data_IF_599996757024
#
_entry.id   IF_599996757024
#
_cell.length_a   1.000
_cell.length_b   1.000
_cell.length_c   1.000
_cell.angle_alpha   90.00
_cell.angle_beta   90.00
_cell.angle_gamma   90.00
#
_symmetry.space_group_name_H-M   'P 1'
#
loop_
_entity.id
_entity.type
_entity.pdbx_description
1 polymer ?
#
# COMPACT_ATOMS: atom_id res chain seq x y z
N UNK A 1 -19.38 2.34 -19.74
CA UNK A 1 -19.79 2.47 -18.28
C UNK A 1 -20.53 1.47 -18.00
N UNK A 2 -20.49 0.27 -17.44
CA UNK A 2 -20.92 -1.30 -16.66
C UNK A 2 -22.06 -0.72 -16.44
N UNK A 3 -23.33 -1.81 -17.20
CA UNK A 3 -24.52 -1.80 -16.52
C UNK A 3 -24.98 -2.49 -15.31
N UNK A 4 -26.01 -2.76 -14.01
CA UNK A 4 -26.07 -2.84 -13.30
C UNK A 4 -25.69 -4.72 -12.65
N UNK A 5 -25.97 -5.14 -14.01
CA UNK A 5 -25.89 -6.34 -13.87
C UNK A 5 -24.40 -7.22 -14.22
N UNK A 6 -23.32 -6.06 -14.88
CA UNK A 6 -22.16 -6.50 -14.53
C UNK A 6 -21.20 -6.05 -13.30
N UNK A 7 -22.38 -4.54 -12.60
CA UNK A 7 -21.73 -4.15 -11.50
C UNK A 7 -21.91 -5.42 -10.74
N UNK A 8 -23.13 -5.87 -10.37
CA UNK A 8 -23.59 -7.42 -9.49
C UNK A 8 -22.70 -8.13 -9.63
N UNK A 9 -22.21 -8.77 -10.79
CA UNK A 9 -21.52 -9.34 -11.50
C UNK A 9 -19.93 -9.70 -10.68
N UNK A 10 -19.43 -8.34 -11.40
CA UNK A 10 -18.03 -8.02 -10.62
C UNK A 10 -17.96 -8.50 -8.99
N UNK A 11 -19.18 -7.64 -8.54
CA UNK A 11 -19.01 -8.11 -6.93
C UNK A 11 -19.41 -9.43 -6.63
N UNK A 12 -19.65 -9.93 -7.23
CA UNK A 12 -19.81 -11.89 -6.94
C UNK A 12 -18.70 -12.22 -6.87
N UNK A 13 -17.70 -11.82 -7.85
CA UNK A 13 -16.42 -12.27 -8.30
C UNK A 13 -15.50 -12.09 -6.96
N UNK A 14 -15.47 -10.81 -6.28
CA UNK A 14 -14.95 -9.87 -5.27
C UNK A 14 -15.29 -10.55 -4.29
N UNK A 15 -16.23 -11.12 -3.46
CA UNK A 15 -16.97 -11.92 -2.81
C UNK A 15 -16.20 -13.61 -2.28
N UNK A 16 -15.91 -14.10 -3.28
CA UNK A 16 -14.93 -15.65 -3.41
C UNK A 16 -13.98 -15.04 -2.59
N UNK A 17 -14.15 -16.03 -1.71
CA UNK A 17 -12.93 -15.97 -0.83
C UNK A 17 -11.81 -17.38 -0.52
N UNK A 18 -12.29 -18.36 -1.66
CA UNK A 18 -11.91 -19.65 -1.39
C UNK A 18 -11.22 -19.49 -2.71
N UNK A 19 -10.69 -18.98 -3.14
CA UNK A 19 -10.15 -18.76 -5.18
C UNK A 19 -8.64 -17.96 -4.70
N UNK A 20 -7.62 -18.36 -5.32
CA UNK A 20 -6.50 -16.94 -5.31
C UNK A 20 -6.85 -15.87 -5.65
N UNK A 21 -5.91 -15.08 -5.84
CA UNK A 21 -5.71 -13.92 -6.40
C UNK A 21 -5.67 -13.64 -7.76
N UNK A 22 -4.99 -14.65 -8.26
CA UNK A 22 -4.49 -14.34 -9.67
C UNK A 22 -6.10 -15.41 -10.37
N UNK A 23 -6.66 -16.61 -9.91
CA UNK A 23 -7.83 -16.78 -10.13
C UNK A 23 -8.82 -15.96 -10.25
N UNK A 24 -9.49 -15.22 -9.55
CA UNK A 24 -10.08 -14.06 -9.41
C UNK A 24 -9.91 -13.00 -10.43
N UNK A 25 -8.16 -12.51 -10.43
CA UNK A 25 -7.96 -11.82 -11.98
C UNK A 25 -8.34 -12.10 -13.02
N UNK A 26 -8.04 -13.56 -13.38
CA UNK A 26 -8.25 -13.54 -14.23
C UNK A 26 -10.06 -13.88 -14.77
N UNK A 27 -10.48 -14.15 -13.64
CA UNK A 27 -11.94 -13.83 -14.04
C UNK A 27 -12.76 -12.71 -14.02
N UNK A 28 -11.28 -11.90 -13.34
CA UNK A 28 -12.25 -10.06 -13.61
C UNK A 28 -11.90 -9.77 -15.08
N UNK A 29 -10.69 -9.90 -15.06
CA UNK A 29 -10.56 -10.53 -17.03
C UNK A 29 -11.24 -10.60 -17.97
N UNK A 30 -12.25 -11.80 -17.62
CA UNK A 30 -13.07 -12.66 -18.18
C UNK A 30 -14.52 -11.59 -18.11
N UNK A 31 -14.57 -10.88 -16.81
CA UNK A 31 -15.92 -10.25 -16.93
C UNK A 31 -15.74 -8.89 -17.44
N UNK A 32 -14.21 -8.09 -17.82
CA UNK A 32 -13.66 -7.22 -18.15
C UNK A 32 -14.03 -7.19 -19.61
N UNK A 33 -13.70 -8.15 -20.24
CA UNK A 33 -13.79 -8.84 -21.88
C UNK A 33 -14.92 -8.60 -22.02
N UNK A 34 -16.22 -9.29 -21.39
CA UNK A 34 -17.58 -9.02 -21.84
C UNK A 34 -18.11 -7.96 -21.69
N UNK A 35 -17.72 -7.18 -20.79
CA UNK A 35 -18.42 -5.52 -20.48
C UNK A 35 -17.70 -4.38 -21.61
N UNK A 36 -16.76 -4.68 -22.47
CA UNK A 36 -15.98 -3.70 -23.16
C UNK A 36 -14.74 -3.09 -22.38
N UNK A 37 -14.58 -3.17 -21.08
CA UNK A 37 -13.46 -2.42 -20.26
C UNK A 37 -12.35 -3.25 -20.23
N UNK A 38 -11.93 -4.34 -20.69
CA UNK A 38 -10.98 -4.53 -20.32
C UNK A 38 -9.52 -3.78 -20.45
N UNK A 39 -9.34 -2.75 -21.30
CA UNK A 39 -7.97 -1.67 -21.09
C UNK A 39 -8.25 -1.35 -19.57
N UNK A 40 -8.98 -0.49 -19.37
CA UNK A 40 -9.49 -0.13 -17.77
C UNK A 40 -8.86 -0.98 -16.64
N UNK A 41 -9.06 -2.01 -16.62
CA UNK A 41 -8.57 -3.16 -15.64
C UNK A 41 -7.22 -3.32 -15.98
N UNK A 42 -6.87 -3.42 -17.34
CA UNK A 42 -5.02 -3.73 -17.31
C UNK A 42 -4.55 -2.33 -17.10
N UNK A 43 -5.11 -1.17 -17.65
CA UNK A 43 -4.11 0.14 -17.00
C UNK A 43 -4.33 0.08 -15.64
N UNK A 44 -5.36 -0.19 -14.87
CA UNK A 44 -5.59 -0.39 -13.45
C UNK A 44 -4.56 -1.51 -12.25
N UNK A 45 -4.88 -2.34 -13.13
CA UNK A 45 -4.01 -3.76 -12.82
C UNK A 45 -1.81 -2.85 -12.95
N UNK A 46 -1.31 -2.31 -13.73
CA UNK A 46 -0.31 -1.83 -14.01
C UNK A 46 0.45 -0.99 -13.20
N UNK A 47 -0.90 0.00 -12.76
CA UNK A 47 -0.61 1.08 -11.78
C UNK A 47 -0.72 0.83 -10.78
N UNK A 48 -1.46 -0.37 -10.20
CA UNK A 48 -1.08 -1.31 -8.48
C UNK A 48 -0.18 -1.80 -8.84
N UNK A 49 0.40 -2.73 -9.73
CA UNK A 49 1.79 -3.34 -9.81
C UNK A 49 2.98 -2.25 -9.33
N UNK A 50 3.00 -1.16 -10.04
CA UNK A 50 4.00 -0.04 -9.75
C UNK A 50 3.78 0.56 -8.43
N UNK A 51 2.41 0.76 -8.08
CA UNK A 51 2.78 1.25 -6.62
C UNK A 51 2.84 0.23 -5.63
N UNK A 52 2.82 -0.70 -5.51
CA UNK A 52 3.51 -2.26 -4.59
C UNK A 52 4.66 -2.09 -5.02
N UNK A 53 5.39 -1.93 -5.49
CA UNK A 53 6.76 -1.94 -6.29
C UNK A 53 7.40 -1.14 -5.21
N UNK A 54 6.69 0.55 -5.60
CA UNK A 54 7.16 1.63 -5.08
C UNK A 54 7.22 1.76 -3.41
N UNK A 55 5.89 1.04 -2.82
CA UNK A 55 5.97 0.83 -1.24
C UNK A 55 7.11 -0.27 -0.92
N UNK A 56 7.11 -1.40 -1.59
CA UNK A 56 7.97 -2.04 -0.76
C UNK A 56 9.42 -1.82 -1.13
N UNK A 57 9.89 -1.11 -2.30
CA UNK A 57 10.97 0.06 -1.72
C UNK A 57 11.28 0.40 -1.05
N UNK A 58 10.07 1.20 -0.60
CA UNK A 58 10.06 2.31 0.33
C UNK A 58 10.11 1.94 1.83
N UNK A 59 9.87 0.59 1.69
CA UNK A 59 9.51 0.11 3.25
C UNK A 59 11.11 -0.77 3.54
N UNK A 60 11.27 -1.26 2.25
CA UNK A 60 13.05 -1.76 2.25
C UNK A 60 13.54 -0.68 2.77
N UNK A 61 13.92 -0.11 2.12
CA UNK A 61 14.83 1.57 2.72
C UNK A 61 14.37 1.85 4.07
N UNK A 62 13.26 1.85 4.29
CA UNK A 62 13.12 2.26 6.01
C UNK A 62 13.61 1.01 6.75
N UNK A 63 13.77 -0.24 6.60
CA UNK A 63 14.09 -1.35 7.66
C UNK A 63 15.23 -1.24 7.42
N UNK A 64 16.24 -1.14 6.33
CA UNK A 64 17.49 -1.14 6.05
C UNK A 64 18.36 0.19 6.81
N UNK A 65 17.69 1.36 7.22
CA UNK A 65 17.84 2.12 8.01
C UNK A 65 17.71 2.15 9.28
N UNK A 66 16.98 0.71 10.06
CA UNK A 66 16.46 0.76 11.09
C UNK A 66 17.32 0.50 12.10
N UNK A 67 18.77 -0.52 11.79
CA UNK A 67 19.41 -0.49 12.98
C UNK A 67 20.15 0.68 13.59
N UNK A 68 20.41 1.82 12.12
CA UNK A 68 21.00 2.43 12.59
C UNK A 68 20.39 3.72 13.46
N UNK A 69 19.31 3.90 12.87
CA UNK A 69 18.37 4.98 13.89
C UNK A 69 18.23 4.15 15.45
N UNK A 70 18.29 2.76 15.47
CA UNK A 70 18.28 2.02 16.87
C UNK A 70 19.90 2.79 18.00
N UNK A 71 20.40 3.01 16.84
CA UNK A 71 22.02 2.66 17.44
C UNK A 71 22.17 4.45 17.78
N UNK A 72 21.97 5.32 17.28
CA UNK A 72 21.16 6.95 17.32
C UNK A 72 20.13 6.85 18.42
N UNK A 73 19.48 6.34 18.68
CA UNK A 73 18.58 6.64 19.78
C UNK A 73 19.10 5.98 20.67
N UNK A 74 19.95 5.16 21.03
CA UNK A 74 20.78 4.60 22.40
C UNK A 74 21.55 5.38 22.97
N UNK A 75 22.75 6.24 21.97
CA UNK A 75 23.42 7.27 22.00
C UNK A 75 22.72 8.33 22.41
N UNK A 76 21.68 8.51 22.46
CA UNK A 76 20.55 9.96 23.12
C UNK A 76 20.21 9.28 24.36
N UNK A 77 19.58 8.07 24.57
CA UNK A 77 19.21 7.55 25.58
C UNK A 77 19.99 7.42 26.61
N UNK A 78 20.92 6.80 26.46
CA UNK A 78 22.23 6.48 27.44
C UNK A 78 23.20 7.98 27.49
N UNK A 79 22.91 8.60 26.84
CA UNK A 79 23.94 9.71 27.00
C UNK A 79 23.55 10.92 28.70
N UNK A 80 23.90 10.01 29.73
CA UNK A 80 24.05 11.13 31.06
C UNK A 80 24.27 12.49 31.11
N UNK A 81 25.10 12.75 30.22
CA UNK A 81 26.01 14.12 30.33
C UNK A 81 24.97 15.05 30.05
N UNK A 82 23.99 14.62 28.75
CA UNK A 82 23.26 15.88 28.67
C UNK A 82 21.99 16.18 29.39
N UNK A 83 21.35 17.54 28.89
CA UNK A 83 20.31 18.19 29.42
C UNK A 83 19.15 17.49 28.85
N UNK A 84 17.98 17.82 29.66
CA UNK A 84 16.71 16.91 29.42
C UNK A 84 16.35 17.58 27.93
N UNK A 85 16.65 19.23 28.07
CA UNK A 85 16.13 19.61 26.95
C UNK A 85 16.83 19.51 25.79
N UNK A 86 18.53 19.04 25.78
CA UNK A 86 19.18 18.59 24.52
C UNK A 86 19.12 16.87 24.26
N UNK A 87 17.99 16.16 24.95
CA UNK A 87 17.87 14.84 25.11
C UNK A 87 16.56 14.75 24.35
N UNK A 88 15.62 15.80 24.52
CA UNK A 88 14.11 16.35 24.03
C UNK A 88 14.51 16.95 22.25
N UNK A 89 15.52 17.29 22.10
CA UNK A 89 15.40 17.94 20.68
C UNK A 89 16.39 16.81 19.95
N UNK A 90 17.34 16.18 20.42
CA UNK A 90 17.60 14.79 20.24
C UNK A 90 16.55 13.86 19.49
N UNK A 91 15.92 13.60 20.33
CA UNK A 91 14.40 12.64 19.62
C UNK A 91 13.45 13.67 18.65
N UNK A 92 13.43 14.48 19.00
CA UNK A 92 12.76 15.31 17.58
C UNK A 92 13.55 14.95 16.44
N UNK A 93 15.13 15.49 16.41
CA UNK A 93 15.66 15.24 14.87
C UNK A 93 15.55 13.84 14.97
N UNK A 94 15.46 12.63 15.52
CA UNK A 94 15.45 11.37 15.27
C UNK A 94 13.58 11.37 14.44
N UNK A 95 12.62 11.86 15.09
CA UNK A 95 11.31 11.69 14.74
C UNK A 95 11.31 12.36 13.08
N UNK A 96 11.76 13.77 13.06
CA UNK A 96 11.82 13.97 12.00
C UNK A 96 12.44 13.69 10.74
N UNK A 97 13.37 12.78 10.94
CA UNK A 97 14.03 11.97 10.16
C UNK A 97 13.66 11.01 9.65
N UNK A 98 12.57 10.55 10.05
CA UNK A 98 11.87 9.16 9.96
C UNK A 98 9.96 9.40 9.74
N UNK A 99 9.72 10.36 9.21
CA UNK A 99 8.47 10.42 9.24
C UNK A 99 7.12 9.62 8.31
N UNK A 100 7.96 9.00 7.38
CA UNK A 100 7.44 8.21 6.53
C UNK A 100 6.73 7.38 6.48
N UNK A 101 6.52 6.73 7.92
CA UNK A 101 5.98 5.78 7.90
C UNK A 101 4.50 4.99 8.85
N UNK A 102 3.74 5.35 7.36
CA UNK A 102 2.46 5.51 7.37
C UNK A 102 1.86 5.15 5.96
N UNK A 103 1.86 3.62 5.70
CA UNK A 103 1.71 3.27 4.42
C UNK A 103 1.49 1.25 4.52
N UNK A 104 0.27 0.55 5.40
CA UNK A 104 0.16 -0.76 4.96
C UNK A 104 -1.04 -1.57 4.56
N UNK A 105 -2.34 -0.74 5.57
CA UNK A 105 -3.36 -0.85 6.23
C UNK A 105 -4.68 -0.54 4.36
N UNK A 106 -4.07 0.07 3.34
CA UNK A 106 -4.40 0.07 2.33
C UNK A 106 -5.01 -0.97 0.91
N UNK A 107 -3.81 -1.90 1.10
CA UNK A 107 -3.84 -2.80 0.35
C UNK A 107 -5.00 -3.85 -0.19
N UNK A 108 -5.62 -4.04 0.39
CA UNK A 108 -7.03 -5.22 0.12
C UNK A 108 -8.25 -3.98 -0.05
N UNK A 109 -7.86 -3.04 0.64
CA UNK A 109 -9.14 -2.25 0.72
C UNK A 109 -9.26 -1.05 -0.89
N UNK A 110 -7.99 -1.14 -1.58
CA UNK A 110 -7.92 -0.08 -2.36
C UNK A 110 -8.49 -0.75 -3.80
N UNK A 111 -8.16 -2.20 -4.21
CA UNK A 111 -8.24 -2.98 -5.20
C UNK A 111 -9.92 -3.15 -5.63
N UNK A 112 -10.68 -2.93 -4.39
CA UNK A 112 -12.17 -2.56 -4.64
C UNK A 112 -12.73 -1.23 -4.77
N UNK A 113 -11.88 -0.40 -4.18
CA UNK A 113 -12.63 1.06 -4.31
C UNK A 113 -12.13 1.79 -5.29
N UNK A 114 -10.90 1.58 -5.70
CA UNK A 114 -10.05 2.77 -7.10
C UNK A 114 -10.64 1.95 -8.58
N UNK A 115 -10.46 0.60 -8.39
CA UNK A 115 -11.11 0.36 -9.33
C UNK A 115 -12.47 0.85 -9.83
N UNK A 116 -13.27 0.77 -9.43
CA UNK A 116 -14.74 0.82 -8.94
C UNK A 116 -15.15 2.00 -9.28
N UNK A 117 -14.10 3.01 -9.07
CA UNK A 117 -14.55 4.50 -9.42
C UNK A 117 -14.16 5.17 -10.69
N UNK A 118 -13.07 4.45 -11.37
CA UNK A 118 -12.04 4.61 -12.77
C UNK A 118 -13.67 4.10 -13.41
N UNK A 119 -13.94 2.87 -13.63
CA UNK A 119 -14.42 1.65 -14.26
C UNK A 119 -16.13 2.13 -14.65
N UNK A 120 -16.55 2.56 -13.22
CA UNK A 120 -18.36 2.56 -12.85
C UNK A 120 -19.00 3.74 -13.56
#
# INVERSE_FOLDING_TARGET
TVNAKGKKEYYDILKKKDETIAAQKEEILRWAETYGVEDQVKAFEANLTKHKEEVQSKVTEMLDRLPDLYKELLEIYNNEDQTAAAKKEGLEKIRLANQKVRVFWSFLLLWTITCFRNIM
#
